data_IF_603911772372
#
_entry.id   IF_603911772372
#
_cell.length_a   1.000
_cell.length_b   1.000
_cell.length_c   1.000
_cell.angle_alpha   90.00
_cell.angle_beta   90.00
_cell.angle_gamma   90.00
#
_symmetry.space_group_name_H-M   'P 1'
#
loop_
_entity.id
_entity.type
_entity.pdbx_description
1 polymer ?
#
# COMPACT_ATOMS: atom_id res chain seq x y z
N UNK A 1 13.26 -0.46 -6.78
CA UNK A 1 12.61 -0.71 -7.68
C UNK A 1 12.11 -2.05 -8.16
N UNK A 2 11.44 -2.66 -9.06
CA UNK A 2 10.57 -4.12 -9.80
C UNK A 2 10.97 -3.57 -11.03
N UNK A 3 11.46 -5.00 -11.52
CA UNK A 3 12.17 -5.37 -12.82
C UNK A 3 11.32 -6.41 -13.32
N UNK A 4 10.81 -6.57 -14.63
CA UNK A 4 10.70 -8.14 -14.98
C UNK A 4 11.47 -8.19 -15.95
N UNK A 5 11.44 -9.95 -16.05
CA UNK A 5 12.34 -10.44 -17.60
C UNK A 5 11.74 -9.67 -18.41
N UNK A 6 10.68 -9.56 -18.86
CA UNK A 6 10.27 -8.78 -20.09
C UNK A 6 11.25 -7.39 -20.34
N UNK A 7 12.00 -6.95 -19.34
CA UNK A 7 12.67 -5.50 -19.70
C UNK A 7 11.50 -4.54 -19.13
N UNK A 8 10.89 -4.62 -18.44
CA UNK A 8 9.86 -3.76 -18.08
C UNK A 8 10.76 -3.42 -16.46
N UNK A 9 10.60 -2.07 -16.50
CA UNK A 9 11.25 -1.55 -15.02
C UNK A 9 10.36 -0.23 -14.44
N UNK A 10 9.96 -0.13 -12.75
CA UNK A 10 9.34 0.61 -12.36
C UNK A 10 9.55 0.46 -10.97
N UNK A 11 8.33 1.16 -9.87
CA UNK A 11 8.75 1.24 -8.33
C UNK A 11 7.68 0.66 -7.79
N UNK A 12 8.19 0.47 -6.26
CA UNK A 12 8.11 -0.39 -5.48
C UNK A 12 8.12 -0.05 -4.50
N UNK A 13 7.45 -0.15 -3.14
CA UNK A 13 7.86 -0.13 -1.44
C UNK A 13 7.77 -1.14 -0.91
N UNK A 14 8.85 -1.51 0.28
CA UNK A 14 8.79 -2.21 1.35
C UNK A 14 7.80 -1.14 2.80
N UNK A 15 6.29 -1.07 2.41
CA UNK A 15 5.55 -0.50 3.35
C UNK A 15 4.81 -2.05 4.54
N UNK A 16 4.10 -1.76 4.99
CA UNK A 16 3.59 -2.45 6.42
C UNK A 16 4.66 -3.87 6.84
N UNK A 17 5.34 -4.57 6.11
CA UNK A 17 6.00 -5.63 6.84
C UNK A 17 7.25 -5.38 6.00
N UNK A 18 8.42 -6.11 6.65
CA UNK A 18 9.65 -6.06 5.64
C UNK A 18 9.74 -7.32 4.87
N UNK A 19 8.88 -8.56 4.18
CA UNK A 19 8.93 -9.63 2.86
C UNK A 19 7.84 -9.19 2.14
N UNK A 20 7.33 -7.89 1.87
CA UNK A 20 6.71 -7.01 0.99
C UNK A 20 6.92 -6.28 0.01
N UNK A 21 6.65 -6.01 -0.82
CA UNK A 21 6.64 -5.16 -1.87
C UNK A 21 5.23 -4.77 -3.00
N UNK A 22 5.10 -3.24 -2.01
CA UNK A 22 4.07 -2.84 -2.90
C UNK A 22 3.99 -1.97 -4.09
N UNK A 23 3.10 -2.24 -4.98
CA UNK A 23 3.26 -1.45 -6.26
C UNK A 23 1.82 -1.37 -6.76
N UNK A 24 2.08 -1.17 -8.59
CA UNK A 24 0.72 -1.40 -9.24
C UNK A 24 0.72 -2.27 -10.51
N UNK A 25 -0.26 -2.92 -10.27
CA UNK A 25 0.10 -4.41 -11.05
C UNK A 25 0.20 -4.13 -12.39
N UNK A 26 -0.39 -3.49 -13.22
CA UNK A 26 0.61 -3.54 -14.60
C UNK A 26 2.06 -4.00 -14.63
N UNK A 27 2.57 -3.58 -13.38
CA UNK A 27 4.10 -4.04 -13.45
C UNK A 27 4.58 -5.62 -13.38
N UNK A 28 3.10 -6.51 -13.38
CA UNK A 28 2.67 -7.65 -12.93
C UNK A 28 2.69 -8.59 -14.08
N UNK A 29 1.73 -7.19 -15.17
CA UNK A 29 1.03 -8.00 -16.11
C UNK A 29 1.56 -7.21 -17.55
N UNK A 30 1.92 -8.65 -17.63
CA UNK A 30 3.50 -7.83 -19.21
C UNK A 30 2.39 -8.09 -20.23
N UNK A 31 3.20 -8.04 -21.54
CA UNK A 31 2.85 -7.86 -23.05
C UNK A 31 2.00 -8.24 -23.57
N UNK A 32 1.92 -9.60 -23.40
CA UNK A 32 0.68 -10.65 -24.23
C UNK A 32 -0.58 -10.42 -24.01
N UNK A 33 -0.97 -9.25 -22.50
CA UNK A 33 -2.00 -9.34 -21.90
C UNK A 33 -2.06 -10.41 -20.31
N UNK A 34 -1.22 -10.42 -20.20
CA UNK A 34 -1.20 -11.95 -19.56
C UNK A 34 -0.09 -11.65 -17.78
N UNK A 35 -0.37 -12.43 -17.03
CA UNK A 35 0.20 -11.96 -15.56
C UNK A 35 1.45 -12.63 -15.86
N UNK A 36 2.67 -12.02 -15.87
CA UNK A 36 3.73 -12.28 -15.28
C UNK A 36 4.15 -13.73 -14.35
N UNK A 37 4.42 -14.81 -14.53
CA UNK A 37 5.26 -15.81 -13.29
C UNK A 37 5.77 -15.06 -12.58
N UNK A 38 5.78 -15.42 -11.05
CA UNK A 38 6.35 -14.78 -10.24
C UNK A 38 7.76 -14.85 -9.99
N UNK A 39 8.34 -16.06 -10.52
CA UNK A 39 9.99 -15.88 -10.73
C UNK A 39 10.32 -14.95 -12.34
N UNK A 40 9.63 -14.47 -12.53
CA UNK A 40 9.91 -13.03 -13.45
C UNK A 40 10.13 -11.85 -12.98
N UNK A 41 9.33 -11.86 -11.50
CA UNK A 41 9.35 -10.19 -11.13
C UNK A 41 10.69 -10.04 -9.44
N UNK A 42 11.46 -9.05 -10.07
CA UNK A 42 12.77 -8.75 -9.15
C UNK A 42 12.20 -7.55 -8.49
N UNK A 43 12.93 -7.75 -7.03
CA UNK A 43 12.98 -6.35 -6.30
C UNK A 43 14.60 -5.96 -6.21
N UNK A 44 14.92 -5.38 -6.49
CA UNK A 44 16.48 -4.30 -6.35
C UNK A 44 15.65 -3.12 -5.12
N UNK A 45 16.62 -3.46 -3.97
CA UNK A 45 16.44 -2.99 -2.33
C UNK A 45 17.07 -1.75 -2.89
N UNK A 46 16.79 -0.70 -2.54
CA UNK A 46 18.04 0.68 -2.32
C UNK A 46 18.88 0.50 -3.94
N UNK A 47 18.54 0.47 -5.02
CA UNK A 47 19.18 0.72 -5.91
C UNK A 47 19.77 2.04 -6.17
N UNK A 48 20.94 2.33 -6.50
CA UNK A 48 21.45 4.16 -5.99
C UNK A 48 22.85 3.95 -6.85
N UNK A 49 22.22 3.35 -8.47
CA UNK A 49 23.89 3.24 -9.02
C UNK A 49 23.17 4.19 -10.22
N UNK A 50 24.84 4.35 -11.32
CA UNK A 50 24.41 4.61 -12.62
C UNK A 50 23.91 3.95 -13.75
N UNK A 51 23.68 2.77 -13.71
CA UNK A 51 23.18 1.71 -14.33
C UNK A 51 22.18 1.06 -13.92
N UNK A 52 21.22 0.36 -15.10
CA UNK A 52 20.12 -0.32 -14.92
C UNK A 52 20.49 -1.65 -14.23
N UNK A 53 20.13 -2.26 -13.09
CA UNK A 53 20.26 -3.55 -12.01
C UNK A 53 20.31 -4.94 -13.15
N UNK A 54 21.26 -5.01 -12.94
CA UNK A 54 21.75 -6.32 -13.16
C UNK A 54 21.01 -8.03 -12.40
N UNK A 55 19.91 -8.67 -12.92
CA UNK A 55 19.03 -9.46 -12.25
C UNK A 55 19.95 -10.56 -11.13
N UNK A 56 21.23 -10.65 -10.96
CA UNK A 56 21.87 -11.02 -10.08
C UNK A 56 21.33 -10.61 -8.81
N UNK A 57 21.52 -9.00 -8.73
CA UNK A 57 21.22 -8.10 -7.71
C UNK A 57 19.88 -8.21 -7.28
N UNK A 58 19.17 -8.86 -7.77
CA UNK A 58 17.39 -8.65 -7.87
C UNK A 58 16.70 -9.72 -6.90
N UNK A 59 16.31 -9.38 -5.60
CA UNK A 59 15.17 -10.51 -5.10
C UNK A 59 14.67 -11.13 -6.02
N UNK A 60 13.94 -12.65 -6.63
CA UNK A 60 13.15 -13.32 -6.65
C UNK A 60 11.81 -13.14 -5.76
N UNK A 61 11.18 -12.62 -6.50
CA UNK A 61 9.77 -12.29 -5.16
C UNK A 61 8.87 -14.02 -5.71
N UNK A 62 8.15 -13.98 -4.35
CA UNK A 62 7.59 -15.95 -4.56
C UNK A 62 6.12 -16.03 -4.95
N UNK A 63 5.46 -14.85 -5.29
CA UNK A 63 4.74 -14.76 -5.70
C UNK A 63 3.57 -12.91 -5.55
N UNK A 64 2.62 -12.88 -5.87
CA UNK A 64 1.60 -11.55 -5.60
C UNK A 64 0.08 -12.03 -5.61
N UNK A 65 -0.72 -10.84 -5.05
CA UNK A 65 -2.03 -10.90 -4.97
C UNK A 65 -2.51 -9.42 -5.89
N UNK A 66 -3.27 -9.22 -6.49
CA UNK A 66 -3.64 -8.44 -7.18
C UNK A 66 -5.16 -8.57 -7.13
N UNK A 67 -6.21 -7.51 -7.82
CA UNK A 67 -7.45 -7.23 -7.88
C UNK A 67 -7.99 -8.22 -9.34
N UNK A 68 -8.95 -9.23 -8.93
CA UNK A 68 -9.20 -10.03 -10.26
C UNK A 68 -9.75 -9.38 -10.99
N UNK A 69 -10.42 -8.14 -10.56
CA UNK A 69 -10.84 -7.13 -12.12
C UNK A 69 -9.90 -6.61 -12.82
N UNK A 70 -8.94 -6.69 -12.21
CA UNK A 70 -8.05 -5.37 -13.12
C UNK A 70 -7.88 -6.34 -14.88
N UNK A 71 -7.54 -7.55 -15.20
CA UNK A 71 -7.19 -7.89 -16.25
C UNK A 71 -8.74 -7.92 -17.41
N UNK A 72 -9.87 -8.20 -16.43
CA UNK A 72 -11.13 -7.90 -17.44
C UNK A 72 -11.25 -6.16 -17.24
N UNK A 73 -10.78 -5.65 -17.04
CA UNK A 73 -10.73 -3.91 -16.84
C UNK A 73 -9.89 -4.02 -18.31
N UNK A 74 -8.31 -3.88 -18.07
CA UNK A 74 -7.81 -3.92 -18.80
C UNK A 74 -8.27 -4.22 -20.29
N UNK A 75 -8.51 -5.50 -20.60
CA UNK A 75 -9.40 -6.39 -21.88
C UNK A 75 -10.44 -5.20 -22.16
N UNK A 76 -11.28 -4.48 -21.69
CA UNK A 76 -12.37 -3.82 -21.77
C UNK A 76 -12.02 -2.09 -22.42
N UNK A 77 -11.26 -1.93 -21.39
CA UNK A 77 -10.96 -0.20 -21.18
C UNK A 77 -9.85 -0.15 -21.84
N UNK A 78 -8.46 -1.00 -21.75
CA UNK A 78 -7.22 -0.53 -21.80
C UNK A 78 -5.95 -0.44 -20.64
N UNK A 79 -5.15 -0.64 -20.71
CA UNK A 79 -4.21 -0.40 -19.27
C UNK A 79 -4.16 1.03 -19.05
N UNK A 80 -4.33 1.59 -19.48
CA UNK A 80 -4.13 3.28 -19.60
C UNK A 80 -5.35 4.17 -19.54
N UNK A 81 -6.41 3.74 -18.73
CA UNK A 81 -7.70 4.02 -18.60
C UNK A 81 -7.93 4.28 -17.05
N UNK A 82 -9.21 5.20 -16.92
CA UNK A 82 -9.43 5.69 -15.39
C UNK A 82 -10.23 4.62 -15.05
N UNK A 83 -10.26 3.74 -15.67
CA UNK A 83 -11.87 2.58 -15.09
C UNK A 83 -10.84 1.39 -14.85
N UNK A 84 -9.54 1.55 -15.42
CA UNK A 84 -8.51 0.65 -14.88
C UNK A 84 -8.11 0.59 -13.73
N UNK A 85 -7.40 1.90 -13.42
CA UNK A 85 -6.58 1.82 -12.17
C UNK A 85 -7.16 1.90 -11.16
N UNK A 86 -7.97 2.18 -10.59
CA UNK A 86 -8.72 1.63 -9.52
C UNK A 86 -8.64 0.18 -9.29
N UNK A 87 -8.38 -0.61 -9.58
CA UNK A 87 -8.10 -1.91 -9.78
C UNK A 87 -6.52 -1.92 -10.05
N UNK A 88 -5.42 -0.94 -10.17
CA UNK A 88 -4.18 -1.18 -10.63
C UNK A 88 -3.13 -1.23 -9.16
N UNK A 89 -3.30 -2.01 -8.61
CA UNK A 89 -2.86 -2.34 -7.19
C UNK A 89 -1.88 -4.13 -6.97
N UNK A 90 -0.84 -3.95 -6.48
CA UNK A 90 -0.48 -5.45 -6.32
C UNK A 90 0.29 -5.26 -5.15
N UNK A 91 0.52 -6.31 -4.35
CA UNK A 91 0.95 -6.75 -3.24
C UNK A 91 2.37 -7.81 -3.40
N UNK A 92 3.11 -7.66 -4.02
CA UNK A 92 4.03 -8.52 -3.55
C UNK A 92 4.68 -9.06 -2.61
N UNK A 93 5.30 -10.38 -2.43
CA UNK A 93 6.07 -10.64 -1.39
C UNK A 93 6.76 -12.10 -1.58
N UNK A 94 7.75 -12.02 -1.04
CA UNK A 94 8.92 -13.16 -0.48
C UNK A 94 8.42 -14.00 0.53
N UNK A 95 7.88 -15.58 0.48
CA UNK A 95 8.30 -15.90 1.62
C UNK A 95 9.60 -16.68 2.32
N UNK A 96 10.82 -16.11 1.49
CA UNK A 96 11.95 -16.92 2.00
C UNK A 96 12.81 -15.64 2.83
N UNK A 97 12.66 -14.78 2.13
CA UNK A 97 13.69 -13.20 2.72
C UNK A 97 12.73 -12.29 2.96
N UNK A 98 13.94 -11.45 3.24
CA UNK A 98 13.49 -9.84 3.92
C UNK A 98 13.65 -9.08 2.70
N UNK A 99 12.38 -8.49 2.17
CA UNK A 99 12.88 -7.41 0.89
C UNK A 99 12.98 -6.27 1.27
N UNK A 100 13.72 -5.12 2.47
CA UNK A 100 14.18 -4.40 2.81
C UNK A 100 14.85 -4.89 4.21
N UNK A 101 15.87 -6.06 4.30
CA UNK A 101 17.05 -6.24 5.19
C UNK A 101 16.55 -5.93 6.80
N UNK A 102 14.68 -6.17 6.88
CA UNK A 102 13.79 -6.41 7.96
C UNK A 102 13.46 -4.99 8.54
N UNK A 103 13.54 -4.34 7.60
CA UNK A 103 13.00 -3.10 7.84
C UNK A 103 11.67 -2.68 6.79
N UNK A 104 10.34 -2.04 7.37
CA UNK A 104 9.54 -1.45 6.38
C UNK A 104 8.85 -0.24 6.97
N UNK A 105 8.50 0.85 5.77
CA UNK A 105 8.09 2.15 6.29
C UNK A 105 6.31 1.92 6.76
N UNK A 106 6.06 3.05 7.76
CA UNK A 106 5.07 3.42 8.26
C UNK A 106 4.10 3.08 7.39
N UNK A 107 2.23 3.18 7.39
CA UNK A 107 1.31 3.16 6.32
C UNK A 107 -0.17 3.84 7.43
N UNK A 108 -0.73 3.99 6.58
CA UNK A 108 -2.18 4.64 6.53
C UNK A 108 -3.59 4.05 6.79
N UNK A 109 -4.48 3.57 7.74
CA UNK A 109 -5.67 2.84 7.62
C UNK A 109 -6.58 3.34 5.70
N UNK A 110 -6.56 4.53 5.91
CA UNK A 110 -7.03 5.02 5.22
C UNK A 110 -6.20 6.39 4.08
N UNK A 111 -6.41 5.32 3.25
CA UNK A 111 -5.11 6.37 1.74
C UNK A 111 -6.02 7.56 1.17
N UNK A 112 -7.07 6.98 0.97
CA UNK A 112 -7.87 7.92 0.33
C UNK A 112 -8.32 9.37 1.04
N UNK A 113 -8.34 8.76 2.08
CA UNK A 113 -9.04 10.22 3.86
C UNK A 113 -7.47 10.85 3.48
N UNK A 114 -6.58 10.67 3.36
CA UNK A 114 -5.36 11.38 4.18
C UNK A 114 -4.62 11.71 2.39
N UNK A 115 -5.19 11.44 1.60
CA UNK A 115 -4.75 12.04 -0.10
C UNK A 115 -5.73 13.04 -0.61
N UNK A 116 -7.08 12.34 0.45
CA UNK A 116 -7.94 14.08 -0.41
C UNK A 116 -8.21 15.57 0.54
N UNK A 117 -7.27 14.49 1.98
CA UNK A 117 -7.01 16.06 3.09
C UNK A 117 -6.35 16.92 2.76
N UNK A 118 -6.67 18.04 3.19
CA UNK A 118 -5.46 19.27 2.57
C UNK A 118 -4.52 19.63 4.33
N UNK A 119 -3.42 20.03 4.17
CA UNK A 119 -2.61 20.16 4.98
C UNK A 119 -1.83 19.66 5.64
N UNK A 120 -1.47 17.78 4.82
CA UNK A 120 -0.93 17.23 5.29
C UNK A 120 0.06 17.15 3.99
N UNK A 121 1.77 16.90 4.30
CA UNK A 121 2.33 16.83 3.78
C UNK A 121 2.44 15.88 2.78
N UNK A 122 2.85 15.57 1.28
CA UNK A 122 2.79 14.30 0.53
C UNK A 122 3.93 14.04 -0.44
N UNK A 123 4.15 12.90 -0.50
CA UNK A 123 5.79 12.70 -0.82
C UNK A 123 5.91 11.41 -1.93
N UNK A 124 5.61 11.39 -3.28
CA UNK A 124 5.96 10.51 -4.27
C UNK A 124 7.48 9.96 -4.56
N UNK A 125 7.91 8.63 -4.26
CA UNK A 125 9.32 8.27 -4.69
C UNK A 125 8.95 7.26 -5.43
N UNK A 126 10.38 7.20 -6.10
CA UNK A 126 10.47 6.38 -7.11
C UNK A 126 11.49 5.92 -7.89
N UNK A 127 11.48 5.43 -9.09
CA UNK A 127 12.24 5.06 -9.89
C UNK A 127 11.86 5.23 -11.27
N UNK A 128 11.51 6.55 -11.66
CA UNK A 128 11.15 7.28 -13.08
C UNK A 128 12.15 6.46 -14.30
N UNK A 129 11.64 5.35 -14.62
CA UNK A 129 12.90 4.59 -16.04
C UNK A 129 13.04 5.33 -17.37
N UNK A 130 11.89 6.82 -17.53
CA UNK A 130 11.56 7.20 -18.87
C UNK A 130 13.36 8.26 -18.61
N UNK A 131 13.28 8.71 -17.70
CA UNK A 131 14.20 9.73 -17.00
C UNK A 131 15.89 8.96 -17.47
N UNK A 132 15.77 8.13 -17.40
CA UNK A 132 17.36 7.66 -17.29
C UNK A 132 18.03 7.10 -18.88
N UNK A 133 17.04 7.35 -19.88
CA UNK A 133 17.82 7.21 -20.82
C UNK A 133 18.53 8.65 -21.06
N UNK A 134 18.29 9.39 -21.22
CA UNK A 134 19.04 10.54 -21.35
C UNK A 134 18.77 12.00 -20.74
N UNK A 135 20.22 12.72 -20.43
CA UNK A 135 20.28 13.64 -19.52
C UNK A 135 20.05 13.80 -18.23
N UNK A 136 19.33 13.11 -17.67
CA UNK A 136 18.88 13.32 -15.94
C UNK A 136 20.39 12.80 -15.17
N UNK A 137 20.58 13.63 -14.59
CA UNK A 137 22.19 13.48 -13.78
C UNK A 137 22.52 12.40 -12.81
N UNK A 138 21.00 12.29 -12.12
CA UNK A 138 20.50 11.04 -11.59
C UNK A 138 20.80 9.36 -11.70
N UNK A 139 21.08 9.41 -13.34
CA UNK A 139 20.41 8.39 -13.33
C UNK A 139 19.76 7.09 -12.81
N UNK A 140 20.01 5.77 -12.52
CA UNK A 140 19.64 4.90 -11.85
C UNK A 140 19.04 4.87 -10.14
N UNK A 141 18.80 6.56 -10.12
CA UNK A 141 18.90 6.69 -8.61
C UNK A 141 17.55 7.17 -8.12
N UNK A 142 17.14 7.02 -6.96
CA UNK A 142 15.20 7.36 -6.16
C UNK A 142 15.77 8.49 -6.42
N UNK A 143 13.94 9.03 -6.95
CA UNK A 143 13.59 10.40 -7.45
C UNK A 143 12.22 10.04 -6.01
N UNK A 144 12.18 11.79 -6.05
CA UNK A 144 11.05 11.89 -4.34
C UNK A 144 10.66 13.47 -5.35
N UNK A 145 9.17 13.80 -5.31
CA UNK A 145 8.64 14.76 -5.10
C UNK A 145 7.20 15.06 -4.38
N UNK A 146 7.72 15.85 -3.79
CA UNK A 146 7.11 16.48 -2.38
C UNK A 146 5.56 17.33 -3.25
N UNK A 147 4.47 17.42 -2.25
CA UNK A 147 3.46 18.06 -2.41
C UNK A 147 2.69 18.18 -1.39
N UNK A 148 1.87 19.37 -0.91
CA UNK A 148 0.90 19.43 -0.06
C UNK A 148 -0.78 19.39 -0.60
N UNK A 149 -1.26 19.44 -2.15
CA UNK A 149 -2.40 20.27 -2.84
C UNK A 149 -3.50 18.44 -2.63
N UNK A 150 -4.48 18.80 -2.39
CA UNK A 150 -5.63 17.91 -2.03
C UNK A 150 -5.61 16.58 -3.39
N UNK A 151 -5.68 16.07 -3.71
CA UNK A 151 -6.37 15.11 -5.07
C UNK A 151 -7.21 14.72 -4.57
N UNK A 152 -8.31 15.39 -5.46
CA UNK A 152 -9.69 14.75 -6.39
C UNK A 152 -9.42 13.48 -6.56
N UNK A 153 -11.25 13.29 -6.46
CA UNK A 153 -11.63 11.43 -7.07
C UNK A 153 -11.78 11.36 -7.77
N UNK A 154 -11.38 10.64 -9.09
CA UNK A 154 -11.47 10.73 -10.36
C UNK A 154 -12.56 9.55 -10.51
N UNK A 155 -11.89 8.58 -9.95
CA UNK A 155 -13.22 7.08 -9.95
C UNK A 155 -12.75 6.26 -8.84
N UNK A 156 -14.05 5.93 -7.97
CA UNK A 156 -13.76 5.53 -6.58
C UNK A 156 -12.34 5.22 -6.10
N UNK A 157 -11.46 4.72 -5.76
CA UNK A 157 -10.08 4.73 -5.06
C UNK A 157 -9.06 5.40 -5.93
N UNK A 158 -9.17 5.73 -7.32
CA UNK A 158 -8.29 6.15 -8.34
C UNK A 158 -8.51 7.79 -8.38
N UNK A 159 -7.11 8.13 -7.73
CA UNK A 159 -7.23 9.21 -7.03
C UNK A 159 -6.44 10.56 -8.21
N UNK A 160 -7.10 12.18 -9.04
CA UNK A 160 -5.94 12.42 -9.59
C UNK A 160 -5.62 13.94 -8.82
N UNK A 161 -4.56 14.97 -9.55
CA UNK A 161 -3.88 15.74 -8.86
C UNK A 161 -2.86 16.31 -10.40
N UNK A 162 -3.43 17.53 -10.46
CA UNK A 162 -2.75 18.27 -11.12
C UNK A 162 -1.64 19.25 -11.24
N UNK A 163 -0.65 19.56 -11.87
CA UNK A 163 0.61 20.42 -11.89
C UNK A 163 1.53 19.63 -10.98
N UNK A 164 1.78 18.07 -10.58
CA UNK A 164 2.39 17.58 -10.12
C UNK A 164 3.26 16.60 -11.03
N UNK A 165 4.67 16.19 -11.01
CA UNK A 165 5.05 15.12 -12.08
C UNK A 165 5.89 14.89 -11.54
N UNK A 166 6.51 13.47 -11.63
CA UNK A 166 7.20 12.42 -10.84
C UNK A 166 8.42 11.58 -12.39
N UNK A 167 7.98 11.80 -13.13
CA UNK A 167 9.13 11.11 -14.38
C UNK A 167 8.31 9.66 -15.07
N UNK A 168 8.44 9.49 -16.49
CA UNK A 168 8.12 8.87 -16.84
C UNK A 168 8.46 7.33 -16.42
N UNK A 169 7.61 6.22 -15.98
CA UNK A 169 8.11 4.91 -15.78
C UNK A 169 8.36 5.11 -14.32
N UNK A 170 7.75 5.88 -13.93
CA UNK A 170 7.47 5.55 -11.87
C UNK A 170 6.66 5.10 -11.51
N UNK A 171 5.64 4.33 -12.32
CA UNK A 171 5.16 3.34 -11.80
C UNK A 171 5.35 2.95 -10.82
N UNK A 172 4.00 1.88 -9.88
CA UNK A 172 3.94 1.86 -8.39
C UNK A 172 4.88 2.32 -7.55
N UNK A 173 5.19 3.39 -7.62
CA UNK A 173 5.73 4.73 -7.11
C UNK A 173 5.26 4.59 -5.74
N UNK A 174 5.43 4.46 -4.33
CA UNK A 174 4.42 4.64 -2.96
C UNK A 174 4.26 6.38 -3.33
N UNK A 175 3.44 6.62 -2.48
CA UNK A 175 2.59 7.68 -2.51
C UNK A 175 2.80 8.19 -0.88
N UNK A 176 3.39 8.52 -0.21
CA UNK A 176 3.37 8.53 1.33
C UNK A 176 3.00 9.86 1.94
N UNK A 177 1.85 10.19 3.10
CA UNK A 177 1.79 11.06 3.67
C UNK A 177 2.37 10.96 4.96
N UNK A 178 2.58 11.86 5.29
CA UNK A 178 3.40 12.60 6.66
C UNK A 178 2.07 12.82 8.11
N UNK A 179 2.39 11.92 8.76
CA UNK A 179 1.05 11.93 9.90
C UNK A 179 1.62 11.49 11.07
N UNK A 180 1.79 11.88 11.92
CA UNK A 180 2.06 11.51 13.50
C UNK A 180 3.13 11.40 13.51
N UNK A 181 4.26 12.35 12.97
CA UNK A 181 5.43 12.39 13.21
C UNK A 181 6.58 11.32 12.28
N UNK A 182 5.73 10.86 11.16
CA UNK A 182 6.39 9.84 10.25
C UNK A 182 5.77 9.81 9.02
N UNK A 183 6.32 9.08 7.90
CA UNK A 183 6.42 8.96 6.66
C UNK A 183 5.12 7.85 6.70
N UNK A 184 4.05 7.90 6.04
CA UNK A 184 3.40 6.85 6.14
C UNK A 184 2.56 6.29 4.39
N UNK A 185 3.05 4.88 4.30
CA UNK A 185 2.22 4.50 2.92
C UNK A 185 0.79 4.85 2.85
N UNK A 186 0.40 5.60 1.70
CA UNK A 186 -0.82 5.27 1.48
C UNK A 186 -1.48 5.18 0.31
N UNK A 187 -0.62 4.99 -0.70
CA UNK A 187 -1.01 4.59 -1.87
C UNK A 187 0.11 4.11 -3.30
N UNK A 188 -0.30 3.57 -4.77
CA UNK A 188 0.53 4.09 -5.55
C UNK A 188 0.12 4.56 -6.72
N UNK A 189 1.35 5.40 -7.10
CA UNK A 189 0.89 5.81 -8.57
C UNK A 189 0.79 4.90 -9.62
N UNK A 190 -0.03 4.95 -10.83
CA UNK A 190 -0.43 4.44 -11.34
C UNK A 190 -0.43 4.97 -12.79
N UNK A 191 -0.61 6.27 -12.55
CA UNK A 191 -0.58 7.00 -14.05
C UNK A 191 0.03 8.13 -14.06
N UNK A 192 0.24 8.81 -14.95
CA UNK A 192 1.17 10.30 -15.22
C UNK A 192 0.93 11.08 -16.42
N UNK A 193 1.19 12.19 -16.26
CA UNK A 193 1.30 12.73 -17.59
C UNK A 193 2.49 14.15 -17.73
N UNK A 194 3.23 14.43 -18.02
CA UNK A 194 4.24 14.81 -18.02
C UNK A 194 4.25 16.55 -18.62
N UNK A 195 4.92 17.41 -18.22
CA UNK A 195 3.83 18.58 -18.89
C UNK A 195 4.75 19.17 -20.34
N UNK A 196 6.25 18.15 -20.14
CA UNK A 196 6.87 18.21 -21.90
C UNK A 196 6.22 17.93 -22.74
N UNK A 197 4.86 16.96 -22.32
CA UNK A 197 4.32 15.60 -23.48
C UNK A 197 3.04 16.60 -24.12
N UNK A 198 2.44 17.17 -23.13
CA UNK A 198 0.95 17.78 -23.27
C UNK A 198 0.62 18.97 -22.54
N UNK A 199 2.13 20.12 -22.13
CA UNK A 199 1.67 21.36 -21.62
C UNK A 199 1.00 21.22 -20.50
N UNK A 200 1.04 20.09 -19.84
CA UNK A 200 0.03 20.11 -18.35
C UNK A 200 0.87 18.33 -18.27
N UNK A 201 1.35 18.43 -16.66
CA UNK A 201 1.74 17.59 -16.01
C UNK A 201 0.20 17.18 -14.76
N UNK A 202 -0.12 15.82 -15.06
CA UNK A 202 -0.96 15.28 -13.81
C UNK A 202 -0.51 13.90 -13.21
N UNK A 203 -0.87 13.22 -11.78
CA UNK A 203 -0.64 12.45 -11.50
C UNK A 203 -1.77 11.64 -11.25
N UNK A 204 -1.67 10.24 -11.33
CA UNK A 204 -3.08 9.15 -11.09
C UNK A 204 -2.56 8.36 -9.55
N UNK A 205 -3.69 8.22 -8.72
CA UNK A 205 -2.81 7.03 -7.56
C UNK A 205 -3.98 6.58 -7.61
N UNK A 206 -3.82 5.25 -7.28
CA UNK A 206 -4.08 3.96 -6.89
C UNK A 206 -4.54 4.36 -5.01
N UNK A 207 -4.76 4.79 -4.68
CA UNK A 207 -5.26 5.06 -2.98
C UNK A 207 -5.38 3.80 -2.12
N UNK A 208 -4.78 3.63 -1.31
CA UNK A 208 -4.73 2.47 -0.14
C UNK A 208 -6.52 2.38 0.37
N UNK A 209 -7.07 1.37 0.06
CA UNK A 209 -8.38 1.28 0.65
C UNK A 209 -8.35 0.06 1.32
N UNK A 210 -9.99 -0.69 1.49
CA UNK A 210 -10.33 -2.06 2.02
C UNK A 210 -9.50 -2.91 1.18
N UNK A 211 -9.75 -2.21 0.06
CA UNK A 211 -10.20 -3.67 -1.17
C UNK A 211 -8.44 -3.79 -1.10
N UNK A 212 -7.52 -2.66 -1.39
CA UNK A 212 -6.01 -3.15 -1.10
C UNK A 212 -5.04 -3.46 0.56
N UNK A 213 -5.84 -3.41 1.36
CA UNK A 213 -6.09 -4.09 2.46
C UNK A 213 -5.78 -5.72 2.54
N UNK A 214 -6.97 -5.80 1.91
CA UNK A 214 -7.40 -7.25 1.35
C UNK A 214 -6.24 -8.23 0.78
N UNK A 215 -5.59 -7.31 -0.58
CA UNK A 215 -4.47 -8.29 -1.15
C UNK A 215 -3.50 -7.86 -0.19
N UNK A 216 -2.62 -6.79 0.52
CA UNK A 216 -1.94 -6.79 1.55
C UNK A 216 -1.85 -8.49 2.63
N UNK A 217 -2.84 -8.02 3.17
CA UNK A 217 -3.50 -9.16 4.39
C UNK A 217 -3.14 -10.50 3.20
N UNK A 218 -3.73 -10.93 1.91
CA UNK A 218 -3.60 -12.13 1.26
C UNK A 218 -1.95 -12.47 1.41
N UNK A 219 -1.13 -11.58 1.03
CA UNK A 219 0.04 -11.17 0.92
C UNK A 219 1.01 -12.12 2.04
N UNK A 220 0.65 -11.03 2.90
CA UNK A 220 1.01 -10.86 4.38
C UNK A 220 1.04 -12.92 5.02
N UNK A 221 0.05 -13.24 4.73
CA UNK A 221 -0.26 -15.08 4.98
C UNK A 221 0.59 -15.56 4.29
N UNK A 222 1.29 -15.77 3.09
CA UNK A 222 2.04 -16.34 2.48
C UNK A 222 3.63 -16.08 2.58
N UNK A 223 3.86 -15.06 3.78
CA UNK A 223 5.47 -14.80 3.97
C UNK A 223 5.51 -15.75 5.50
N UNK A 224 4.66 -16.48 5.82
CA UNK A 224 4.65 -17.28 7.28
C UNK A 224 4.43 -15.91 8.23
N UNK A 225 4.60 -14.80 8.28
CA UNK A 225 4.08 -12.99 9.06
C UNK A 225 2.61 -13.85 9.35
N UNK A 226 1.89 -14.13 10.34
CA UNK A 226 0.89 -13.89 11.18
C UNK A 226 0.97 -13.82 12.60
N UNK A 227 0.36 -12.40 12.28
CA UNK A 227 0.54 -11.90 13.47
C UNK A 227 -0.41 -9.92 14.02
N UNK A 228 0.49 -9.10 13.65
CA UNK A 228 0.03 -7.93 14.87
C UNK A 228 -1.09 -7.48 14.14
N UNK A 229 -1.45 -6.78 12.87
CA UNK A 229 -1.98 -6.48 11.61
C UNK A 229 -3.22 -7.30 11.64
N UNK A 230 -2.92 -8.63 11.74
CA UNK A 230 -4.13 -8.89 11.41
C UNK A 230 -5.19 -9.41 12.73
N UNK A 231 -4.22 -9.36 13.79
CA UNK A 231 -4.49 -10.09 15.19
C UNK A 231 -4.07 -9.29 16.39
N UNK A 232 -4.92 -8.57 16.92
CA UNK A 232 -4.28 -7.66 18.08
C UNK A 232 -4.59 -7.78 19.58
N UNK A 233 -3.89 -8.25 20.34
CA UNK A 233 -4.27 -8.26 22.11
C UNK A 233 -4.00 -6.79 22.31
N UNK A 234 -5.51 -6.56 23.47
CA UNK A 234 -5.52 -5.18 24.00
C UNK A 234 -5.78 -5.40 25.48
N UNK A 235 -4.51 -5.09 25.89
CA UNK A 235 -5.02 -5.36 27.56
C UNK A 235 -5.73 -4.72 28.09
N UNK A 236 -7.12 -4.42 28.59
CA UNK A 236 -7.89 -3.51 29.55
C UNK A 236 -7.35 -3.02 30.55
N UNK A 237 -7.43 -1.86 30.99
CA UNK A 237 -7.14 -1.60 32.55
C UNK A 237 -8.26 -1.90 33.04
N UNK A 238 -8.03 -3.21 34.74
CA UNK A 238 -8.83 -2.93 35.57
C UNK A 238 -10.18 -1.70 35.24
N UNK A 239 -10.96 -2.18 35.56
CA UNK A 239 -12.58 -1.41 35.74
C UNK A 239 -12.92 -1.43 36.94
N UNK A 240 -12.65 -0.66 37.90
CA UNK A 240 -13.03 -0.41 39.48
C UNK A 240 -14.12 0.31 39.07
N UNK A 241 -15.41 -0.23 38.97
CA UNK A 241 -16.83 0.39 38.91
C UNK A 241 -17.42 -0.44 39.51
N UNK A 242 -18.26 -0.23 40.48
CA UNK A 242 -19.45 -0.98 41.04
C UNK A 242 -20.60 -1.10 39.41
N UNK A 243 -20.84 -1.92 39.68
CA UNK A 243 -22.27 -2.14 39.01
C UNK A 243 -23.30 -2.08 39.79
N UNK A 244 -24.29 -0.96 39.40
CA UNK A 244 -25.33 -0.31 40.41
C UNK A 244 -26.69 -1.07 40.12
N UNK A 245 -27.49 -1.96 41.28
CA UNK A 245 -28.66 -2.99 40.95
C UNK A 245 -29.36 -2.23 39.83
N UNK A 246 -30.32 -2.90 38.37
CA UNK A 246 -30.86 -2.38 37.95
C UNK A 246 -30.47 -1.39 37.05
N UNK A 247 -28.98 -1.21 36.85
CA UNK A 247 -28.18 -0.36 36.07
C UNK A 247 -27.33 -1.34 34.76
N UNK A 248 -26.51 -0.12 33.83
CA UNK A 248 -25.27 -0.62 33.54
C UNK A 248 -24.31 -0.29 33.60
N UNK A 249 -23.27 -0.14 33.15
CA UNK A 249 -21.95 0.23 33.33
C UNK A 249 -21.08 0.30 31.89
N UNK A 250 -20.58 1.27 31.40
CA UNK A 250 -20.32 1.11 29.61
C UNK A 250 -19.22 1.86 29.84
N UNK A 251 -18.14 0.76 28.75
CA UNK A 251 -16.28 1.85 28.51
C UNK A 251 -16.45 1.10 27.20
N UNK A 252 -16.08 2.34 26.69
CA UNK A 252 -15.39 2.09 25.39
C UNK A 252 -14.30 2.34 25.05
N UNK A 253 -13.77 1.21 24.64
CA UNK A 253 -12.02 0.90 24.27
C UNK A 253 -11.36 1.30 22.82
N UNK A 254 -10.36 2.25 22.65
CA UNK A 254 -10.13 2.19 20.44
C UNK A 254 -8.82 1.28 20.62
N UNK A 255 -9.26 0.17 19.55
CA UNK A 255 -8.47 -0.73 19.06
C UNK A 255 -8.11 0.32 17.66
N UNK A 256 -6.49 0.63 17.39
CA UNK A 256 -6.15 1.00 16.39
C UNK A 256 -5.14 -0.24 15.98
N UNK A 257 -4.87 0.09 14.85
CA UNK A 257 -3.29 -0.73 14.12
C UNK A 257 -4.15 -2.18 13.72
N UNK A 258 -5.11 -2.12 13.56
CA UNK A 258 -5.44 -3.57 12.72
C UNK A 258 -6.17 -2.71 11.51
N UNK A 259 -5.80 -3.93 10.45
CA UNK A 259 -6.43 -3.55 8.87
C UNK A 259 -7.21 -4.79 8.55
N UNK A 260 -8.28 -4.02 7.66
CA UNK A 260 -9.43 -5.14 6.78
C UNK A 260 -10.58 -5.47 7.72
N UNK A 261 -11.51 -6.06 7.35
CA UNK A 261 -12.80 -6.50 8.59
C UNK A 261 -12.34 -7.40 9.63
N UNK A 262 -12.98 -7.01 11.13
CA UNK A 262 -12.86 -7.78 11.90
C UNK A 262 -13.64 -9.49 11.79
N UNK A 263 -13.14 -10.49 11.96
CA UNK A 263 -13.59 -11.71 11.23
C UNK A 263 -13.96 -12.18 13.02
N UNK A 264 -13.92 -11.64 13.79
CA UNK A 264 -14.32 -11.68 15.68
C UNK A 264 -13.43 -11.27 16.13
N UNK A 265 -14.35 -10.96 17.92
CA UNK A 265 -13.40 -10.11 19.10
C UNK A 265 -13.78 -11.69 20.09
N UNK A 266 -12.48 -11.87 20.14
CA UNK A 266 -12.34 -12.38 21.99
C UNK A 266 -12.88 -11.60 23.04
N UNK A 267 -13.49 -11.43 23.85
CA UNK A 267 -13.32 -10.81 24.69
C UNK A 267 -13.06 -11.42 26.03
N UNK A 268 -12.25 -11.30 26.87
CA UNK A 268 -11.50 -12.30 28.47
C UNK A 268 -11.90 -11.13 29.50
N UNK A 269 -13.39 -11.40 30.41
CA UNK A 269 -13.43 -10.13 31.39
C UNK A 269 -13.82 -10.84 32.51
N UNK A 270 -13.37 -10.86 33.59
CA UNK A 270 -13.58 -10.77 35.36
C UNK A 270 -14.66 -10.00 35.51
N UNK A 271 -15.54 -10.51 36.45
CA UNK A 271 -16.79 -9.87 37.03
C UNK A 271 -16.60 -10.58 38.04
N UNK A 272 -17.12 -9.73 39.24
CA UNK A 272 -17.17 -10.49 40.84
C UNK A 272 -18.43 -9.27 40.65
N UNK A 273 -19.38 -10.64 41.27
CA UNK A 273 -21.13 -10.13 41.28
C UNK A 273 -21.44 -10.89 42.55
N UNK A 274 -22.14 -11.01 43.43
CA UNK A 274 -22.75 -11.58 44.15
C UNK A 274 -24.13 -12.69 43.61
N UNK A 275 -24.57 -12.00 42.35
CA UNK A 275 -25.40 -12.74 41.78
C UNK A 275 -25.01 -12.78 40.53
N UNK A 276 -24.46 -13.84 39.45
CA UNK A 276 -24.02 -13.87 38.12
C UNK A 276 -25.34 -13.83 37.51
N UNK A 277 -25.93 -14.06 37.22
CA UNK A 277 -27.68 -14.55 37.36
C UNK A 277 -28.19 -12.95 36.95
N UNK A 278 -27.54 -11.99 37.25
CA UNK A 278 -28.26 -10.45 37.25
C UNK A 278 -27.42 -9.56 36.27
N UNK A 279 -26.79 -9.96 35.83
CA UNK A 279 -25.30 -9.65 34.84
C UNK A 279 -25.49 -9.91 33.49
N UNK A 280 -26.16 -9.07 32.38
CA UNK A 280 -25.99 -8.86 31.16
C UNK A 280 -24.90 -8.39 30.57
N UNK A 281 -24.16 -9.49 29.86
CA UNK A 281 -23.09 -8.62 29.21
C UNK A 281 -22.84 -8.12 27.29
N UNK A 282 -22.54 -7.43 27.12
CA UNK A 282 -22.53 -6.72 26.15
C UNK A 282 -21.30 -6.12 25.09
N UNK A 283 -21.25 -6.91 23.80
CA UNK A 283 -19.89 -6.14 23.38
C UNK A 283 -20.19 -5.68 21.77
#
# INVERSE_FOLDING_TARGET
MIGTTDGYSGSGSVAVHPKLVLGCAHMNYGVNNAWLPARAIRWFWKWNQGNYPDDKNGILLTGYYYFSSYQSSVRRYGMDDTRTYPSDFVANYSATQETAGGYAGGWVEDGKQCLTTGGLNKLISGYPAGRYIEGDPNEYRMHSTGFSDNMYVERDNYLGLDGVETGPGNSGGPVWVWKSGEWAFAGVLVSGTEYLSNQWSSIGVCSLDKGGWGLITSALKKTGSSGDLIKKTVALGNVPVAIPDQSSVERTFTVSGLVGVIQGVKLNLAITHPRKGDLAVTL
#
